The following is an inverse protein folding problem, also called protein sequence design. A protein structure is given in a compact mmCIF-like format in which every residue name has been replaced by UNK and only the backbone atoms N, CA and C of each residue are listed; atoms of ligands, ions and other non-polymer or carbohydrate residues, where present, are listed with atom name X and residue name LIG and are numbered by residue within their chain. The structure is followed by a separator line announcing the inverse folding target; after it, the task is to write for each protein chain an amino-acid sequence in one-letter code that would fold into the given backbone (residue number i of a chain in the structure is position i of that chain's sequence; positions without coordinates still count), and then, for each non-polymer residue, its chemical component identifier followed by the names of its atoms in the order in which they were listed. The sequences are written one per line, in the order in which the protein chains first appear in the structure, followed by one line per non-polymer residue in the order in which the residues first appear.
data_IF_702551052935
#
_entry.id   IF_702551052935
#
_cell.length_a   1.000
_cell.length_b   1.000
_cell.length_c   1.000
_cell.angle_alpha   90.00
_cell.angle_beta   90.00
_cell.angle_gamma   90.00
#
_symmetry.space_group_name_H-M   'P 1'
#
loop_
_entity.id
_entity.type
_entity.pdbx_description
1 polymer ?
#
# COMPACT_ATOMS: atom_id res chain seq x y z
N UNK A 1 32.95 5.69 -14.73
CA UNK A 1 33.24 7.51 -15.00
C UNK A 1 34.27 7.54 -15.57
N UNK A 2 34.22 8.02 -16.69
CA UNK A 2 35.63 8.35 -17.51
C UNK A 2 35.66 9.92 -17.03
N UNK A 3 37.18 10.36 -17.61
CA UNK A 3 38.12 11.34 -17.25
C UNK A 3 36.90 12.90 -17.71
N UNK A 4 36.77 12.22 -18.83
CA UNK A 4 36.31 13.67 -19.74
C UNK A 4 34.48 13.73 -18.92
N UNK A 5 33.70 12.45 -18.36
CA UNK A 5 32.68 12.82 -17.72
C UNK A 5 32.70 13.50 -16.38
N UNK A 6 33.69 13.35 -15.80
CA UNK A 6 34.09 14.04 -14.52
C UNK A 6 34.65 15.44 -14.62
N UNK A 7 35.01 15.70 -15.76
CA UNK A 7 35.65 17.12 -15.80
C UNK A 7 34.29 18.21 -16.10
N UNK A 8 33.37 17.33 -16.93
CA UNK A 8 32.32 17.96 -17.38
C UNK A 8 31.01 18.26 -15.70
N UNK A 9 31.19 17.13 -15.60
CA UNK A 9 30.40 17.22 -14.15
C UNK A 9 31.13 18.50 -12.77
N UNK A 10 32.28 18.08 -12.73
CA UNK A 10 32.96 19.20 -12.23
C UNK A 10 32.64 20.81 -12.85
N UNK A 11 32.98 21.09 -14.10
CA UNK A 11 32.74 22.42 -14.70
C UNK A 11 30.66 22.54 -14.54
N UNK A 12 29.89 21.75 -14.78
CA UNK A 12 28.25 21.62 -14.16
C UNK A 12 28.39 22.10 -13.24
N UNK A 13 28.95 21.74 -11.92
CA UNK A 13 28.98 22.05 -10.42
C UNK A 13 29.04 23.57 -9.96
N UNK A 14 30.86 23.72 -10.54
CA UNK A 14 31.20 24.89 -10.58
C UNK A 14 30.48 26.30 -11.26
N UNK A 15 29.76 25.69 -12.45
CA UNK A 15 28.30 26.68 -12.61
C UNK A 15 27.10 26.78 -12.20
N UNK A 16 26.61 25.53 -11.32
CA UNK A 16 25.73 26.07 -10.69
C UNK A 16 25.49 26.69 -9.18
N UNK A 17 26.70 26.42 -8.52
CA UNK A 17 27.36 26.90 -7.51
C UNK A 17 27.89 28.64 -7.86
N UNK A 18 27.61 29.12 -9.18
CA UNK A 18 27.86 30.37 -9.29
C UNK A 18 26.88 30.89 -9.85
N UNK A 19 25.87 30.32 -10.21
CA UNK A 19 24.70 30.96 -9.98
C UNK A 19 23.89 30.81 -8.78
N UNK A 20 24.07 30.09 -8.01
CA UNK A 20 23.68 29.73 -6.62
C UNK A 20 23.84 31.58 -5.70
N UNK A 21 25.13 31.69 -5.85
CA UNK A 21 25.82 33.08 -5.24
C UNK A 21 25.44 34.40 -6.12
N UNK A 22 25.55 34.30 -7.37
CA UNK A 22 24.53 35.36 -8.02
C UNK A 22 23.12 35.55 -7.20
N UNK A 23 22.49 34.66 -7.40
CA UNK A 23 21.07 34.65 -7.06
C UNK A 23 20.82 35.14 -5.47
N UNK A 24 21.92 34.49 -4.27
CA UNK A 24 21.71 34.98 -3.31
C UNK A 24 22.59 36.27 -3.08
N UNK A 25 23.23 36.54 -3.76
CA UNK A 25 23.59 38.43 -3.87
C UNK A 25 22.64 39.47 -4.40
N UNK A 26 22.21 38.58 -5.27
CA UNK A 26 20.73 39.37 -6.08
C UNK A 26 19.79 39.44 -4.62
N UNK A 27 19.36 39.08 -3.56
CA UNK A 27 18.81 38.82 -2.64
C UNK A 27 19.14 39.64 -1.50
N UNK A 28 20.49 39.50 -1.90
CA UNK A 28 20.88 40.73 0.24
C UNK A 28 21.14 42.36 -0.63
N UNK A 29 20.76 42.58 0.87
CA UNK A 29 20.20 44.13 0.70
C UNK A 29 22.38 44.63 0.70
N UNK A 30 21.74 45.48 -0.08
CA UNK A 30 23.43 46.58 0.11
C UNK A 30 23.72 47.02 1.48
N UNK A 31 24.93 47.15 2.21
CA UNK A 31 25.51 47.22 2.96
C UNK A 31 25.50 48.71 3.19
N UNK A 32 25.40 49.42 4.67
CA UNK A 32 25.67 50.67 4.99
C UNK A 32 26.63 51.06 4.78
N UNK A 33 27.41 50.37 4.71
CA UNK A 33 29.11 50.57 4.60
C UNK A 33 29.78 51.07 3.13
N UNK A 34 28.50 50.57 2.41
CA UNK A 34 29.04 51.19 1.08
C UNK A 34 28.77 52.56 0.61
N UNK A 35 29.82 52.77 -0.29
CA UNK A 35 29.21 54.42 -0.48
C UNK A 35 28.29 54.91 -1.66
N UNK A 36 27.67 53.98 -2.44
CA UNK A 36 26.59 54.23 -3.41
C UNK A 36 25.40 54.21 -1.78
N UNK A 37 25.86 53.15 -0.70
CA UNK A 37 24.27 53.37 0.20
C UNK A 37 24.84 54.69 1.00
N UNK A 38 25.53 55.36 1.33
CA UNK A 38 25.99 56.26 2.14
C UNK A 38 25.43 57.81 1.02
N UNK A 39 25.87 57.68 -0.11
CA UNK A 39 25.21 58.64 -0.94
C UNK A 39 23.84 58.88 -1.21
N UNK A 40 23.11 57.60 -1.06
CA UNK A 40 21.89 57.38 -1.56
C UNK A 40 20.98 57.65 -0.27
N UNK A 41 21.52 57.89 0.89
CA UNK A 41 20.88 58.28 2.37
C UNK A 41 21.62 60.01 2.40
N UNK A 42 22.30 60.09 1.80
CA UNK A 42 22.58 61.86 1.89
C UNK A 42 21.86 62.87 0.89
N UNK A 43 21.35 61.80 -0.25
CA UNK A 43 20.25 62.78 -0.82
C UNK A 43 19.15 62.59 -0.57
N UNK A 44 18.59 62.03 0.84
CA UNK A 44 17.07 61.81 1.73
C UNK A 44 16.71 60.16 1.28
N UNK A 45 17.32 59.11 1.07
CA UNK A 45 16.73 58.52 0.72
C UNK A 45 16.54 57.92 2.38
N UNK A 46 15.43 56.65 2.39
CA UNK A 46 15.65 56.70 3.94
C UNK A 46 15.48 54.53 4.19
N UNK A 47 16.31 53.77 4.87
CA UNK A 47 16.26 52.62 4.56
C UNK A 47 15.04 52.08 4.99
N UNK A 48 14.75 50.95 3.88
CA UNK A 48 13.96 50.20 3.83
C UNK A 48 12.57 51.22 3.52
N UNK A 49 12.42 52.43 2.69
CA UNK A 49 11.52 53.32 2.18
C UNK A 49 11.90 53.30 0.63
N UNK A 50 10.60 52.93 -0.03
CA UNK A 50 10.22 53.24 -1.40
C UNK A 50 10.74 54.51 -2.20
N UNK A 51 11.51 54.13 -3.31
CA UNK A 51 12.43 55.35 -4.02
C UNK A 51 11.06 55.91 -4.46
N UNK A 52 11.25 57.88 -5.10
CA UNK A 52 9.98 58.15 -5.45
C UNK A 52 9.26 59.57 -4.63
N UNK A 53 8.59 60.66 -5.59
CA UNK A 53 7.89 61.50 -5.07
C UNK A 53 6.94 61.21 -3.96
N UNK A 54 6.06 60.47 -3.74
CA UNK A 54 5.13 59.95 -2.98
C UNK A 54 5.52 58.09 -2.73
N UNK A 55 7.17 58.23 -2.43
CA UNK A 55 7.28 56.50 -1.92
C UNK A 55 6.57 55.55 -2.68
N UNK A 56 6.60 55.88 -4.66
CA UNK A 56 5.90 55.03 -5.19
C UNK A 56 6.92 53.57 -5.69
N UNK A 57 7.68 53.52 -5.78
CA UNK A 57 8.62 52.76 -6.33
C UNK A 57 8.93 51.24 -5.69
N UNK A 58 9.51 50.22 -6.11
CA UNK A 58 9.54 49.38 -5.04
C UNK A 58 10.68 48.85 -4.27
N UNK A 59 10.45 48.32 -3.21
CA UNK A 59 11.65 48.28 -2.03
C UNK A 59 12.40 47.10 -2.38
N UNK A 60 11.82 45.94 -3.28
CA UNK A 60 12.44 45.05 -3.21
C UNK A 60 12.99 44.97 -4.58
N UNK A 61 14.17 44.38 -4.70
CA UNK A 61 14.77 44.11 -6.05
C UNK A 61 14.09 43.25 -7.01
N UNK A 62 14.17 43.55 -8.29
CA UNK A 62 13.50 42.67 -9.30
C UNK A 62 13.68 41.58 -9.30
N UNK A 63 13.02 40.06 -9.41
CA UNK A 63 14.05 38.43 -9.31
C UNK A 63 14.26 37.93 -10.40
N UNK A 64 15.46 37.44 -10.80
CA UNK A 64 16.09 36.83 -11.55
C UNK A 64 15.83 35.81 -11.47
N UNK A 65 15.63 35.04 -12.98
CA UNK A 65 15.74 33.91 -13.59
C UNK A 65 16.73 33.40 -14.32
N UNK A 66 17.76 32.91 -13.87
CA UNK A 66 19.27 32.40 -14.82
C UNK A 66 18.39 30.84 -15.22
N UNK A 67 18.61 30.85 -16.52
CA UNK A 67 18.34 30.16 -17.48
C UNK A 67 19.85 29.56 -18.08
N UNK A 68 20.53 28.26 -18.20
CA UNK A 68 21.63 28.13 -18.69
C UNK A 68 20.97 27.20 -20.13
N UNK A 69 20.25 26.61 -19.86
CA UNK A 69 19.36 26.16 -21.25
C UNK A 69 19.33 26.25 -22.04
N UNK A 70 19.48 25.91 -23.43
CA UNK A 70 19.33 26.53 -24.92
C UNK A 70 18.01 26.53 -25.47
N UNK A 71 17.48 25.89 -24.75
CA UNK A 71 15.90 25.40 -25.39
C UNK A 71 15.36 27.27 -25.34
N UNK A 72 14.21 26.73 -26.18
CA UNK A 72 13.21 28.00 -26.12
C UNK A 72 12.48 28.04 -25.27
N UNK A 73 12.14 30.19 -25.08
CA UNK A 73 11.47 30.42 -23.58
C UNK A 73 10.29 29.49 -23.84
N UNK A 74 9.83 29.13 -22.63
CA UNK A 74 8.85 28.57 -22.45
C UNK A 74 8.98 26.58 -22.22
N UNK A 75 9.89 25.99 -23.15
CA UNK A 75 10.20 24.64 -22.71
C UNK A 75 10.43 24.58 -20.73
N UNK A 76 10.17 23.26 -20.54
CA UNK A 76 10.45 23.05 -19.35
C UNK A 76 12.13 22.66 -18.88
N UNK A 77 12.80 22.56 -17.87
CA UNK A 77 13.72 22.49 -18.01
C UNK A 77 14.00 20.64 -17.73
N UNK A 78 14.90 20.13 -18.79
CA UNK A 78 14.95 18.70 -19.04
C UNK A 78 15.18 18.18 -17.86
N UNK A 79 15.99 18.43 -16.59
CA UNK A 79 15.89 18.19 -15.09
C UNK A 79 14.51 18.04 -14.25
N UNK A 80 13.73 18.63 -14.62
CA UNK A 80 12.42 19.07 -14.10
C UNK A 80 11.41 17.60 -14.59
N UNK A 81 11.85 17.89 -15.90
CA UNK A 81 11.03 16.87 -16.68
C UNK A 81 11.20 15.13 -15.88
N UNK A 82 12.79 15.02 -16.17
CA UNK A 82 13.17 13.76 -15.76
C UNK A 82 12.76 13.86 -14.11
N UNK A 83 13.20 14.49 -13.32
CA UNK A 83 12.63 14.44 -11.65
C UNK A 83 11.18 13.32 -11.74
N UNK A 84 10.22 14.34 -12.58
CA UNK A 84 8.66 14.76 -12.43
C UNK A 84 8.26 13.09 -13.55
N UNK A 85 8.97 12.40 -14.09
CA UNK A 85 9.32 11.12 -14.59
C UNK A 85 9.65 10.09 -13.24
N UNK A 86 10.43 9.81 -12.96
CA UNK A 86 11.18 9.52 -11.96
C UNK A 86 10.35 9.09 -10.57
N UNK A 87 9.29 10.23 -10.39
CA UNK A 87 8.37 10.36 -9.22
C UNK A 87 7.25 9.21 -9.95
N UNK A 88 6.76 10.12 -10.58
CA UNK A 88 5.90 9.05 -11.47
C UNK A 88 6.05 7.28 -11.23
N UNK A 89 7.18 6.99 -12.15
CA UNK A 89 7.84 5.68 -12.11
C UNK A 89 7.51 5.18 -10.75
N UNK A 90 8.40 5.95 -9.94
CA UNK A 90 8.59 4.86 -8.54
C UNK A 90 7.19 4.97 -7.12
N UNK A 91 5.84 5.88 -7.94
CA UNK A 91 4.61 5.55 -7.54
C UNK A 91 3.69 4.79 -7.89
N UNK A 92 3.85 4.37 -9.38
CA UNK A 92 3.49 3.45 -10.03
C UNK A 92 4.27 1.70 -9.63
N UNK A 93 5.37 1.95 -9.24
CA UNK A 93 6.00 0.74 -9.04
C UNK A 93 5.67 0.22 -7.08
N UNK A 94 5.65 1.20 -6.15
CA UNK A 94 5.25 1.52 -5.22
C UNK A 94 3.62 0.61 -5.47
N UNK A 95 2.71 1.42 -6.08
CA UNK A 95 1.04 0.63 -6.45
C UNK A 95 1.36 -0.89 -6.71
N UNK A 96 2.21 -0.99 -7.80
CA UNK A 96 1.97 -2.82 -8.06
C UNK A 96 2.56 -3.49 -7.22
N UNK A 97 3.60 -3.05 -5.96
CA UNK A 97 4.33 -3.87 -5.46
C UNK A 97 3.08 -3.69 -3.89
N UNK A 98 2.61 -2.87 -3.13
CA UNK A 98 1.31 -2.93 -2.49
C UNK A 98 0.05 -3.79 -2.93
N UNK A 99 -0.15 -4.02 -4.68
CA UNK A 99 -1.49 -5.11 -5.33
C UNK A 99 -0.33 -6.26 -5.02
N UNK A 100 0.45 -6.75 -4.82
CA UNK A 100 1.16 -8.12 -5.19
C UNK A 100 1.07 -8.68 -3.67
N UNK A 101 1.80 -7.65 -2.99
CA UNK A 101 1.39 -8.26 -1.42
C UNK A 101 -0.37 -8.24 -0.98
N UNK A 102 -0.88 -7.33 -1.34
CA UNK A 102 -2.19 -7.63 -0.96
C UNK A 102 -2.83 -9.08 -1.76
N UNK A 103 -2.77 -9.35 -3.20
CA UNK A 103 -3.03 -10.48 -3.84
C UNK A 103 -2.33 -11.80 -2.81
N UNK A 104 -1.55 -11.76 -2.99
CA UNK A 104 -0.47 -13.21 -1.90
C UNK A 104 -1.27 -12.80 -0.53
N UNK A 105 -1.39 -12.05 0.86
CA UNK A 105 -1.83 -12.11 1.11
C UNK A 105 -3.87 -13.22 1.52
N UNK A 106 -4.21 -12.29 0.19
CA UNK A 106 -5.22 -12.85 0.26
C UNK A 106 -5.60 -14.35 -0.41
N UNK A 107 -4.31 -14.73 -1.37
CA UNK A 107 -3.94 -16.14 -1.36
C UNK A 107 -4.34 -17.20 -0.17
N UNK A 108 -3.23 -16.72 0.51
CA UNK A 108 -3.08 -17.38 2.08
C UNK A 108 -4.10 -17.90 2.98
N UNK A 109 -5.12 -16.81 2.69
CA UNK A 109 -5.97 -16.61 3.85
C UNK A 109 -7.36 -17.58 2.67
N UNK A 110 -7.78 -17.60 1.63
CA UNK A 110 -7.98 -18.46 0.95
C UNK A 110 -7.82 -19.86 0.51
N UNK A 111 -6.71 -20.61 1.18
CA UNK A 111 -5.85 -21.74 1.12
C UNK A 111 -6.20 -21.93 2.88
N UNK A 112 -5.93 -21.24 4.08
CA UNK A 112 -6.71 -21.12 5.14
C UNK A 112 -8.50 -21.78 5.37
N UNK A 113 -8.80 -20.63 4.62
CA UNK A 113 -10.73 -20.85 4.52
C UNK A 113 -10.86 -22.54 3.90
N UNK A 114 -10.10 -22.67 2.66
CA UNK A 114 -10.47 -23.68 2.13
C UNK A 114 -10.29 -25.35 2.73
N UNK A 115 -8.79 -25.40 3.62
CA UNK A 115 -8.52 -26.28 4.55
C UNK A 115 -9.65 -26.47 5.58
N UNK A 116 -10.37 -25.52 6.03
CA UNK A 116 -11.13 -25.01 7.09
C UNK A 116 -12.50 -25.94 6.42
N UNK A 117 -12.94 -25.51 5.65
CA UNK A 117 -14.24 -26.03 4.84
C UNK A 117 -13.99 -27.63 4.46
N UNK A 118 -12.93 -27.71 4.09
CA UNK A 118 -12.34 -29.36 3.89
C UNK A 118 -12.56 -30.26 4.90
N UNK A 119 -11.96 -29.73 5.87
CA UNK A 119 -12.10 -30.31 7.36
C UNK A 119 -13.27 -30.30 8.02
N UNK A 120 -13.79 -29.80 7.85
CA UNK A 120 -15.36 -29.45 8.86
C UNK A 120 -16.83 -30.53 8.06
N UNK A 121 -16.22 -30.48 6.38
CA UNK A 121 -16.99 -31.24 5.57
C UNK A 121 -17.05 -32.90 5.72
N UNK A 122 -15.09 -33.18 6.09
CA UNK A 122 -15.42 -34.47 6.56
C UNK A 122 -15.48 -34.93 7.85
N UNK A 123 -15.95 -33.92 8.64
CA UNK A 123 -16.11 -34.11 10.39
C UNK A 123 -17.74 -34.30 10.01
N UNK A 124 -18.74 -33.58 9.76
CA UNK A 124 -20.13 -33.78 9.30
C UNK A 124 -20.50 -34.70 8.65
N UNK A 125 -19.73 -35.22 7.32
CA UNK A 125 -20.13 -36.03 6.43
C UNK A 125 -20.10 -37.70 7.81
N UNK A 126 -18.98 -37.31 8.15
CA UNK A 126 -18.94 -38.59 9.77
C UNK A 126 -19.49 -38.62 10.49
N UNK A 127 -20.26 -37.24 11.53
CA UNK A 127 -21.14 -37.31 11.64
C UNK A 127 -22.51 -38.07 11.37
N UNK A 128 -22.89 -37.26 9.72
CA UNK A 128 -24.16 -37.98 9.38
C UNK A 128 -24.41 -39.66 8.89
N UNK A 129 -22.71 -39.83 8.64
CA UNK A 129 -23.02 -41.79 8.69
C UNK A 129 -23.05 -42.39 9.82
N UNK A 130 -22.57 -41.87 11.08
CA UNK A 130 -23.11 -42.19 12.26
C UNK A 130 -24.34 -42.21 12.87
N UNK A 131 -25.38 -41.33 12.29
CA UNK A 131 -26.47 -40.65 12.74
C UNK A 131 -27.36 -41.63 12.00
N UNK A 132 -27.07 -41.73 10.08
CA UNK A 132 -28.07 -42.66 9.67
C UNK A 132 -27.61 -44.15 9.63
N UNK A 133 -26.96 -44.30 10.39
CA UNK A 133 -26.54 -45.95 11.09
C UNK A 133 -25.67 -46.76 9.42
N UNK A 134 -24.87 -46.25 8.70
CA UNK A 134 -24.43 -46.64 7.33
C UNK A 134 -22.72 -46.77 8.27
N UNK A 135 -22.76 -47.90 8.08
CA UNK A 135 -20.97 -48.46 8.40
C UNK A 135 -19.86 -47.54 7.60
N UNK A 136 -19.59 -46.29 8.57
CA UNK A 136 -18.45 -45.75 8.05
C UNK A 136 -17.21 -46.55 7.88
N UNK A 137 -16.63 -46.44 6.83
CA UNK A 137 -15.35 -46.84 6.66
C UNK A 137 -14.11 -46.26 7.80
N UNK A 138 -13.43 -46.78 8.51
CA UNK A 138 -12.61 -46.39 9.10
C UNK A 138 -12.26 -45.50 9.06
N UNK A 139 -12.06 -43.72 9.12
CA UNK A 139 -10.93 -43.00 8.49
C UNK A 139 -9.88 -43.11 10.21
N UNK A 140 -9.26 -44.05 10.01
CA UNK A 140 -8.09 -44.00 11.01
C UNK A 140 -7.92 -42.72 11.74
N UNK A 141 -8.09 -42.70 13.11
CA UNK A 141 -7.81 -41.65 14.15
C UNK A 141 -6.11 -41.49 13.92
N UNK A 142 -5.47 -40.56 12.64
CA UNK A 142 -4.53 -40.43 13.06
C UNK A 142 -4.70 -39.14 14.85
N UNK A 143 -4.49 -39.52 15.75
CA UNK A 143 -3.72 -38.91 16.98
C UNK A 143 -2.12 -38.32 16.55
N UNK A 144 -2.16 -36.76 16.41
CA UNK A 144 -0.66 -36.17 16.18
C UNK A 144 -0.74 -35.81 14.69
N UNK A 145 -0.46 -34.56 14.43
CA UNK A 145 1.27 -34.29 13.83
C UNK A 145 0.91 -32.69 13.52
N UNK A 146 1.35 -32.41 13.99
CA UNK A 146 2.51 -31.09 13.25
C UNK A 146 3.03 -31.55 11.99
N UNK A 147 3.34 -30.81 10.89
CA UNK A 147 4.43 -30.95 9.98
C UNK A 147 4.71 -32.42 9.12
N UNK A 148 3.38 -32.73 7.89
CA UNK A 148 4.40 -32.46 6.71
C UNK A 148 3.57 -32.67 5.74
N UNK A 149 3.60 -31.28 5.25
CA UNK A 149 2.91 -31.58 3.39
C UNK A 149 3.86 -32.19 2.86
N UNK A 150 3.88 -33.65 2.45
CA UNK A 150 4.39 -34.46 0.96
C UNK A 150 3.60 -35.15 0.61
N UNK A 151 3.09 -34.72 -0.57
CA UNK A 151 2.37 -35.49 -1.77
C UNK A 151 1.34 -36.94 -1.29
N UNK A 152 0.28 -36.25 -1.65
CA UNK A 152 -1.05 -36.89 -1.93
C UNK A 152 -1.03 -36.59 -3.56
N UNK A 153 -0.95 -37.92 -3.48
CA UNK A 153 -1.33 -37.92 -5.64
C UNK A 153 -2.63 -37.47 -5.70
N UNK A 154 -2.66 -37.18 -7.22
CA UNK A 154 -3.67 -36.56 -7.59
C UNK A 154 -4.93 -37.60 -7.98
N UNK A 155 -5.38 -37.75 -6.92
CA UNK A 155 -7.10 -38.29 -6.74
C UNK A 155 -7.74 -36.88 -7.34
N UNK A 156 -8.86 -37.12 -8.62
CA UNK A 156 -9.25 -36.20 -8.49
C UNK A 156 -10.70 -36.00 -7.52
N UNK A 157 -10.07 -35.64 -5.96
CA UNK A 157 -10.82 -34.75 -5.15
C UNK A 157 -11.59 -34.10 -5.56
N UNK A 158 -13.28 -34.17 -5.30
CA UNK A 158 -14.28 -33.40 -5.93
C UNK A 158 -13.64 -32.07 -4.97
N UNK A 159 -13.76 -30.80 -5.42
CA UNK A 159 -13.23 -30.02 -5.23
C UNK A 159 -14.24 -29.19 -3.99
N UNK A 160 -14.24 -29.95 -2.81
CA UNK A 160 -15.19 -29.68 -1.69
C UNK A 160 -15.27 -28.34 -1.53
N UNK A 161 -16.68 -27.91 -2.03
CA UNK A 161 -17.31 -26.10 -1.53
C UNK A 161 -17.70 -25.85 -0.26
N UNK A 162 -17.52 -24.37 -0.39
CA UNK A 162 -18.54 -23.92 0.78
C UNK A 162 -20.20 -24.45 0.63
N UNK A 163 -20.63 -24.14 -0.38
CA UNK A 163 -22.05 -24.98 -0.45
C UNK A 163 -22.12 -26.52 -0.31
N UNK A 164 -21.22 -27.16 -0.67
CA UNK A 164 -21.08 -28.69 0.10
C UNK A 164 -21.02 -28.81 1.46
N UNK A 165 -20.70 -28.12 2.23
CA UNK A 165 -20.17 -27.94 3.55
C UNK A 165 -21.76 -27.49 4.01
N UNK A 166 -22.46 -26.99 3.77
CA UNK A 166 -23.39 -25.72 4.01
C UNK A 166 -24.64 -27.27 3.69
N UNK A 167 -24.50 -27.67 2.99
CA UNK A 167 -25.72 -28.74 2.48
C UNK A 167 -25.95 -29.66 3.42
N UNK A 168 -24.57 -30.45 3.97
CA UNK A 168 -24.16 -30.97 5.38
C UNK A 168 -24.75 -30.64 6.33
N UNK A 169 -24.32 -29.99 6.49
CA UNK A 169 -24.37 -28.99 7.98
C UNK A 169 -26.37 -28.98 7.70
N UNK A 170 -26.86 -28.18 7.06
CA UNK A 170 -28.36 -28.52 6.79
C UNK A 170 -29.23 -29.97 7.02
N UNK A 171 -28.29 -30.42 6.67
CA UNK A 171 -29.01 -31.97 6.61
C UNK A 171 -29.22 -32.55 7.78
N UNK A 172 -27.99 -32.54 8.66
CA UNK A 172 -27.71 -32.81 9.98
C UNK A 172 -28.60 -32.13 11.03
N UNK A 173 -28.92 -30.37 10.69
CA UNK A 173 -30.01 -29.77 11.52
C UNK A 173 -31.25 -30.17 11.32
N UNK A 174 -31.89 -30.63 10.10
CA UNK A 174 -32.88 -30.27 9.58
C UNK A 174 -33.38 -32.02 9.33
N UNK A 175 -32.65 -32.98 9.36
CA UNK A 175 -33.29 -34.17 9.81
C UNK A 175 -32.91 -34.88 10.70
N UNK A 176 -31.58 -34.55 11.50
CA UNK A 176 -31.23 -35.20 13.22
C UNK A 176 -31.13 -34.18 14.00
N UNK A 177 -31.56 -32.87 14.03
CA UNK A 177 -31.93 -32.02 14.67
C UNK A 177 -30.21 -32.10 15.52
N UNK A 178 -29.13 -31.91 14.88
CA UNK A 178 -27.61 -31.85 15.04
C UNK A 178 -26.95 -30.49 14.73
N UNK A 179 -26.12 -30.28 15.74
CA UNK A 179 -25.06 -29.23 15.37
C UNK A 179 -24.03 -29.19 15.57
N UNK A 180 -23.00 -29.55 14.48
CA UNK A 180 -21.92 -29.90 14.05
C UNK A 180 -20.66 -29.29 15.14
N UNK A 181 -20.73 -27.95 15.15
CA UNK A 181 -20.26 -26.75 15.89
C UNK A 181 -20.49 -26.65 17.75
N UNK A 182 -21.82 -27.11 17.74
CA UNK A 182 -22.13 -27.14 19.19
C UNK A 182 -21.79 -28.66 19.75
N UNK A 183 -21.46 -29.27 18.86
CA UNK A 183 -21.07 -31.07 19.09
C UNK A 183 -22.04 -31.95 20.07
N UNK A 184 -23.76 -31.36 19.43
CA UNK A 184 -24.82 -32.39 20.62
C UNK A 184 -26.16 -32.12 18.95
N UNK A 185 -26.87 -33.22 20.03
CA UNK A 185 -27.99 -33.43 19.59
C UNK A 185 -29.37 -32.92 20.33
N UNK A 186 -30.21 -32.25 19.59
CA UNK A 186 -31.60 -31.42 20.11
C UNK A 186 -32.48 -32.29 20.42
N UNK A 187 -33.59 -31.84 21.29
CA UNK A 187 -35.07 -32.63 21.43
C UNK A 187 -35.38 -32.73 20.00
N UNK A 188 -35.89 -31.22 19.66
CA UNK A 188 -36.28 -30.92 18.58
C UNK A 188 -35.59 -30.10 18.00
N UNK A 189 -36.21 -29.43 16.43
CA UNK A 189 -36.07 -28.40 15.72
C UNK A 189 -36.10 -27.13 16.20
N UNK A 190 -37.13 -27.17 16.90
CA UNK A 190 -37.65 -25.58 17.66
C UNK A 190 -36.65 -25.42 18.74
N UNK A 191 -35.93 -26.82 19.52
CA UNK A 191 -35.04 -26.32 20.77
C UNK A 191 -33.98 -26.05 19.94
N UNK A 192 -33.43 -26.78 18.88
CA UNK A 192 -31.82 -25.97 18.03
C UNK A 192 -32.07 -25.06 17.85
N UNK A 193 -33.16 -24.14 16.93
CA UNK A 193 -33.16 -22.82 16.97
C UNK A 193 -33.00 -21.98 17.84
N UNK A 194 -33.77 -22.16 19.35
CA UNK A 194 -33.73 -21.36 20.22
C UNK A 194 -32.52 -21.16 20.47
N UNK A 195 -31.61 -22.44 21.14
CA UNK A 195 -30.13 -22.90 22.04
C UNK A 195 -28.84 -23.11 21.34
N UNK A 196 -29.11 -22.81 19.29
CA UNK A 196 -28.18 -22.51 18.72
C UNK A 196 -27.47 -21.42 17.86
N UNK A 197 -26.56 -20.72 18.75
CA UNK A 197 -25.88 -19.53 17.78
C UNK A 197 -25.76 -19.48 16.64
N UNK A 198 -26.01 -20.16 15.74
CA UNK A 198 -26.03 -20.45 14.26
C UNK A 198 -25.58 -21.60 13.70
N UNK A 199 -25.45 -21.12 12.31
CA UNK A 199 -25.04 -22.45 10.87
C UNK A 199 -23.55 -22.65 11.17
N UNK A 200 -23.13 -21.66 11.36
CA UNK A 200 -21.10 -21.73 10.44
C UNK A 200 -20.51 -21.59 11.88
N UNK A 201 -19.37 -22.03 11.74
CA UNK A 201 -18.22 -21.87 12.76
C UNK A 201 -18.29 -20.90 13.55
N UNK A 202 -17.92 -19.84 12.49
CA UNK A 202 -17.95 -18.11 13.32
C UNK A 202 -19.15 -17.61 14.49
N UNK A 203 -20.18 -18.60 14.32
CA UNK A 203 -21.37 -18.52 14.77
C UNK A 203 -21.17 -18.87 16.97
N UNK A 204 -20.42 -19.72 16.32
CA UNK A 204 -20.05 -20.83 18.18
C UNK A 204 -19.12 -19.49 18.52
#
# INVERSE_FOLDING_TARGET
MNWQERRKLKREKQQQEGDEEILAKSKEAVPSSNIGFKMLQQMGYKPGGALGKKGQGRTEPVGLEIKRSRAGLGSEDPQKLKAQREIIIMERTRRKEESLMAEYGDRQKNLWRNRSIYRDYKKAQAALGQLEGTDVLELEKGNNEEEKDEEKEEEEEEVITEEDLQDILMKLRDEHNYCLYCGCKYESGEALLSNCPGIEEDDH
#
